data_IF_654687396143
#
_entry.id   IF_654687396143
#
_cell.length_a   1.000
_cell.length_b   1.000
_cell.length_c   1.000
_cell.angle_alpha   90.00
_cell.angle_beta   90.00
_cell.angle_gamma   90.00
#
_symmetry.space_group_name_H-M   'P 1'
#
loop_
_entity.id
_entity.type
_entity.pdbx_description
1 polymer ?
#
# COMPACT_ATOMS: atom_id res chain seq x y z
N UNK A 1 14.54 -39.25 -3.79
CA UNK A 1 14.79 -38.00 -3.15
C UNK A 1 13.80 -37.19 -2.64
N UNK A 2 13.77 -36.34 -1.64
CA UNK A 2 12.56 -35.80 -1.75
C UNK A 2 13.46 -34.04 -2.59
N UNK A 3 12.95 -33.51 -3.19
CA UNK A 3 13.12 -32.26 -3.88
C UNK A 3 13.87 -31.04 -2.67
N UNK A 4 14.52 -30.39 -2.79
CA UNK A 4 14.74 -29.08 -2.36
C UNK A 4 13.54 -28.20 -2.59
N UNK A 5 13.29 -27.74 -0.95
CA UNK A 5 11.99 -26.75 -1.08
C UNK A 5 12.11 -25.71 -2.18
N UNK A 6 13.22 -25.42 -1.97
CA UNK A 6 13.79 -24.16 -3.04
C UNK A 6 13.03 -24.57 -4.64
N UNK A 7 13.70 -25.51 -4.67
CA UNK A 7 13.50 -26.04 -5.78
C UNK A 7 12.46 -26.20 -6.50
N UNK A 8 11.14 -26.70 -5.47
CA UNK A 8 9.74 -26.88 -5.23
C UNK A 8 9.02 -25.20 -5.32
N UNK A 9 9.78 -24.26 -4.99
CA UNK A 9 8.99 -23.06 -5.24
C UNK A 9 9.47 -22.09 -6.25
N UNK A 10 10.69 -22.54 -6.69
CA UNK A 10 11.25 -21.66 -7.97
C UNK A 10 10.62 -22.29 -9.45
N UNK A 11 10.16 -23.94 -9.61
CA UNK A 11 9.47 -24.64 -10.07
C UNK A 11 7.85 -23.58 -10.08
N UNK A 12 7.04 -23.95 -8.84
CA UNK A 12 5.91 -23.29 -8.30
C UNK A 12 5.67 -21.23 -9.17
N UNK A 13 6.67 -20.89 -8.86
CA UNK A 13 7.21 -19.83 -9.07
C UNK A 13 7.23 -19.15 -10.79
N UNK A 14 7.63 -20.22 -11.45
CA UNK A 14 8.03 -20.35 -13.13
C UNK A 14 6.78 -20.46 -13.64
N UNK A 15 5.49 -21.84 -12.91
CA UNK A 15 4.32 -21.68 -13.41
C UNK A 15 3.45 -20.42 -13.26
N UNK A 16 3.23 -19.86 -12.10
CA UNK A 16 2.66 -18.45 -11.60
C UNK A 16 3.16 -17.59 -12.42
N UNK A 17 4.37 -17.28 -12.78
CA UNK A 17 4.72 -16.50 -13.99
C UNK A 17 3.82 -16.84 -15.31
N UNK A 18 4.48 -18.27 -15.45
CA UNK A 18 4.00 -18.31 -17.27
C UNK A 18 1.54 -18.05 -17.68
N UNK A 19 1.47 -18.50 -16.24
CA UNK A 19 -0.04 -18.06 -16.08
C UNK A 19 -0.32 -16.99 -16.01
N UNK A 20 0.06 -16.32 -15.77
CA UNK A 20 0.03 -14.99 -15.90
C UNK A 20 0.27 -13.80 -16.67
N UNK A 21 1.36 -14.24 -17.45
CA UNK A 21 1.59 -14.29 -18.82
C UNK A 21 0.49 -14.85 -19.88
N UNK A 22 -0.07 -16.53 -19.89
CA UNK A 22 -1.13 -16.49 -20.60
C UNK A 22 -2.38 -15.65 -19.95
N UNK A 23 -2.28 -15.10 -19.18
CA UNK A 23 -3.62 -14.16 -18.62
C UNK A 23 -3.68 -12.98 -19.65
N UNK A 24 -2.49 -12.34 -19.55
CA UNK A 24 -1.88 -11.06 -19.63
C UNK A 24 -2.22 -11.15 -21.70
N UNK A 25 -2.10 -12.32 -22.09
CA UNK A 25 -1.91 -12.23 -23.81
C UNK A 25 -3.42 -12.46 -23.96
N UNK A 26 -4.35 -13.18 -23.00
CA UNK A 26 -6.04 -13.34 -23.13
C UNK A 26 -6.11 -12.04 -22.77
N UNK A 27 -5.88 -11.02 -22.10
CA UNK A 27 -6.50 -9.73 -21.74
C UNK A 27 -5.98 -8.68 -23.35
N UNK A 28 -4.77 -9.19 -23.88
CA UNK A 28 -4.76 -8.91 -25.28
C UNK A 28 -5.13 -8.87 -26.72
N UNK A 29 -5.79 -10.61 -26.56
CA UNK A 29 -6.72 -11.55 -27.70
C UNK A 29 -7.91 -11.40 -27.04
N UNK A 30 -8.28 -11.58 -26.51
CA UNK A 30 -9.65 -11.73 -26.12
C UNK A 30 -10.53 -10.24 -25.67
N UNK A 31 -9.79 -9.24 -25.66
CA UNK A 31 -10.89 -7.82 -25.38
C UNK A 31 -10.62 -7.51 -26.80
N UNK A 32 -11.85 -6.91 -27.14
CA UNK A 32 -11.82 -5.96 -28.27
C UNK A 32 -10.83 -4.83 -28.50
N UNK A 33 -9.70 -5.07 -27.57
CA UNK A 33 -8.63 -4.47 -27.44
C UNK A 33 -7.85 -4.32 -29.41
N UNK A 34 -8.01 -4.97 -29.80
CA UNK A 34 -7.99 -5.08 -31.00
C UNK A 34 -8.30 -3.95 -32.20
N UNK A 35 -9.16 -3.08 -31.72
CA UNK A 35 -9.90 -1.91 -32.38
C UNK A 35 -10.04 -0.53 -31.92
N UNK A 36 -8.59 -0.42 -30.93
CA UNK A 36 -8.93 0.85 -30.02
C UNK A 36 -7.46 1.60 -30.30
N UNK A 37 -7.64 3.26 -30.32
CA UNK A 37 -6.55 3.61 -30.40
C UNK A 37 -6.91 5.49 -29.09
N UNK A 38 -5.78 5.65 -28.68
CA UNK A 38 -5.77 6.33 -27.87
C UNK A 38 -5.96 7.81 -28.53
N UNK A 39 -7.03 8.55 -28.11
CA UNK A 39 -7.52 9.90 -29.18
C UNK A 39 -7.12 11.10 -28.07
N UNK A 40 -7.29 10.81 -27.37
CA UNK A 40 -6.61 12.19 -26.20
C UNK A 40 -6.50 11.75 -24.80
N UNK A 41 -5.44 12.74 -24.07
CA UNK A 41 -4.73 12.82 -22.97
C UNK A 41 -5.29 14.20 -22.25
N UNK A 42 -5.73 13.78 -20.79
CA UNK A 42 -5.61 15.05 -19.97
C UNK A 42 -4.86 14.63 -18.79
N UNK A 43 -4.05 15.77 -18.42
CA UNK A 43 -3.28 15.12 -16.66
C UNK A 43 -3.85 16.50 -15.95
N UNK A 44 -4.08 16.09 -14.36
CA UNK A 44 -4.51 16.85 -13.67
C UNK A 44 -3.37 16.77 -12.50
N UNK A 45 -3.13 17.63 -11.94
CA UNK A 45 -2.19 17.63 -10.94
C UNK A 45 -2.93 18.89 -9.35
N UNK A 46 -3.06 17.44 -8.58
CA UNK A 46 -4.17 17.72 -7.04
C UNK A 46 -3.01 18.15 -5.96
N UNK A 47 -3.32 18.83 -4.73
CA UNK A 47 -1.98 19.24 -3.56
C UNK A 47 -3.42 18.49 -2.76
N UNK A 48 -3.32 17.43 -2.22
CA UNK A 48 -4.71 16.80 -1.26
C UNK A 48 -3.89 16.88 -0.04
N UNK A 49 -4.81 17.80 1.14
CA UNK A 49 -3.89 18.17 2.44
C UNK A 49 -4.71 16.78 2.82
N UNK A 50 -3.55 16.57 4.14
CA UNK A 50 -4.01 15.42 5.25
C UNK A 50 -5.22 16.39 6.18
N UNK A 51 -5.45 15.56 7.05
CA UNK A 51 -6.03 15.94 8.52
C UNK A 51 -5.47 15.91 8.95
N UNK A 52 -4.91 16.74 9.87
CA UNK A 52 -3.57 17.70 10.82
C UNK A 52 -2.25 17.70 9.87
N UNK A 53 -1.14 17.44 10.29
CA UNK A 53 0.14 17.54 9.66
C UNK A 53 0.85 15.98 10.42
N UNK A 54 0.97 15.29 8.99
CA UNK A 54 1.45 13.80 9.37
C UNK A 54 3.38 14.62 9.67
N UNK A 55 4.02 14.22 10.65
CA UNK A 55 5.17 14.34 11.35
C UNK A 55 5.47 15.95 10.84
N UNK A 56 6.90 16.74 10.87
CA UNK A 56 7.06 17.83 10.25
C UNK A 56 7.40 17.80 8.79
N UNK A 57 6.26 16.96 8.07
CA UNK A 57 6.81 17.13 6.92
C UNK A 57 5.23 16.73 5.70
N UNK A 58 4.18 16.32 6.37
CA UNK A 58 3.32 15.99 5.58
C UNK A 58 1.91 17.14 5.73
N UNK A 59 2.04 18.03 5.24
CA UNK A 59 0.40 18.99 5.31
C UNK A 59 -0.52 18.36 4.04
N UNK A 60 0.10 18.20 2.65
CA UNK A 60 -0.25 18.28 2.05
C UNK A 60 0.40 17.17 0.83
N UNK A 61 -0.32 16.05 -0.40
CA UNK A 61 0.50 15.61 -0.65
C UNK A 61 0.15 15.74 -2.23
N UNK A 62 0.92 15.62 -3.11
CA UNK A 62 0.78 15.99 -4.67
C UNK A 62 0.73 14.32 -5.17
N UNK A 63 -0.84 14.87 -6.29
CA UNK A 63 -0.80 13.35 -6.66
C UNK A 63 -1.01 14.07 -8.24
N UNK A 64 -0.31 13.04 -9.06
CA UNK A 64 -1.05 13.17 -10.49
C UNK A 64 -2.06 12.33 -10.99
N UNK A 65 -2.92 12.89 -11.77
CA UNK A 65 -4.13 12.08 -12.44
C UNK A 65 -4.19 12.01 -14.08
N UNK A 66 -4.36 10.91 -14.95
CA UNK A 66 -4.82 11.31 -15.76
C UNK A 66 -5.87 10.66 -16.50
N UNK A 67 -6.18 10.97 -17.60
CA UNK A 67 -7.47 10.27 -18.21
C UNK A 67 -6.84 9.84 -20.23
N UNK A 68 -6.95 8.82 -20.06
CA UNK A 68 -6.94 8.28 -21.12
C UNK A 68 -8.02 7.95 -22.51
N UNK A 69 -8.45 8.38 -23.16
CA UNK A 69 -9.54 8.84 -23.83
C UNK A 69 -9.24 7.65 -25.06
N UNK A 70 -10.10 6.66 -25.30
CA UNK A 70 -10.04 6.21 -26.78
C UNK A 70 -11.07 6.49 -27.95
N UNK A 71 -10.89 6.23 -28.83
CA UNK A 71 -11.14 6.35 -30.29
C UNK A 71 -13.08 5.93 -30.32
N UNK A 72 -13.11 5.09 -29.57
CA UNK A 72 -14.60 4.39 -28.79
C UNK A 72 -15.07 5.05 -27.58
N UNK A 73 -14.59 6.42 -27.04
CA UNK A 73 -14.65 6.72 -26.45
C UNK A 73 -15.08 6.42 -24.90
N UNK A 74 -14.21 5.09 -24.81
CA UNK A 74 -13.90 4.83 -23.27
C UNK A 74 -12.71 5.60 -22.59
N UNK A 75 -13.04 5.61 -21.66
CA UNK A 75 -12.12 6.50 -20.43
C UNK A 75 -11.21 5.43 -19.85
N UNK A 76 -9.91 5.73 -19.57
CA UNK A 76 -9.21 4.88 -18.45
C UNK A 76 -8.64 5.98 -17.98
N UNK A 77 -8.91 5.93 -16.61
CA UNK A 77 -8.07 7.04 -15.26
C UNK A 77 -7.05 6.29 -14.69
N UNK A 78 -5.69 7.08 -14.67
CA UNK A 78 -4.41 6.79 -13.79
C UNK A 78 -4.50 7.72 -12.93
N UNK A 79 -3.74 7.23 -11.79
CA UNK A 79 -3.23 7.74 -10.65
C UNK A 79 -1.97 7.32 -10.28
N UNK A 80 -1.04 8.72 -10.17
CA UNK A 80 0.34 8.71 -10.33
C UNK A 80 1.03 8.57 -11.89
N UNK A 81 0.30 9.00 -12.71
CA UNK A 81 0.65 9.17 -14.17
C UNK A 81 1.86 10.27 -14.49
N UNK A 82 2.60 10.25 -15.37
CA UNK A 82 3.40 11.39 -15.80
C UNK A 82 2.76 12.73 -15.65
N UNK A 83 3.34 13.94 -14.62
CA UNK A 83 2.87 15.15 -14.98
C UNK A 83 3.01 15.73 -16.45
N UNK A 84 4.04 15.46 -16.93
CA UNK A 84 4.32 16.01 -18.28
C UNK A 84 3.26 15.76 -19.51
N UNK A 85 2.43 16.83 -19.63
CA UNK A 85 1.19 16.25 -20.72
C UNK A 85 1.99 16.08 -21.78
N UNK A 86 2.25 16.93 -22.28
CA UNK A 86 3.22 16.76 -23.56
C UNK A 86 3.61 15.63 -24.40
N UNK A 87 4.96 15.28 -23.13
CA UNK A 87 5.12 14.21 -23.23
C UNK A 87 4.83 12.79 -22.82
N UNK A 88 3.83 12.52 -22.53
CA UNK A 88 2.80 11.94 -22.25
C UNK A 88 2.08 11.80 -23.69
N UNK A 89 1.53 12.43 -23.76
CA UNK A 89 0.38 12.92 -25.76
C UNK A 89 1.34 12.32 -26.36
N UNK A 90 2.42 12.58 -26.62
CA UNK A 90 3.73 11.91 -27.39
C UNK A 90 4.39 10.63 -27.54
N UNK A 91 3.92 10.18 -26.17
CA UNK A 91 4.32 8.85 -26.32
C UNK A 91 3.04 7.86 -26.51
N UNK A 92 2.09 7.80 -26.22
CA UNK A 92 0.79 7.46 -26.11
C UNK A 92 -0.43 7.72 -27.48
N UNK A 93 -0.28 8.48 -27.71
CA UNK A 93 -1.43 9.08 -29.08
C UNK A 93 -1.33 8.33 -30.19
N UNK A 94 -2.75 7.53 -30.67
CA UNK A 94 -2.75 6.77 -31.80
C UNK A 94 -2.67 5.40 -31.75
N UNK A 95 -1.89 5.11 -30.40
CA UNK A 95 -1.25 3.92 -29.84
C UNK A 95 -2.45 3.02 -29.19
N UNK A 96 -2.72 1.70 -29.41
CA UNK A 96 -3.70 0.50 -28.75
C UNK A 96 -3.40 1.04 -27.45
N UNK A 97 -4.29 0.95 -26.49
CA UNK A 97 -4.08 1.59 -24.96
C UNK A 97 -2.98 -0.39 -24.08
N UNK A 98 -3.16 -1.21 -25.25
CA UNK A 98 -2.60 -2.31 -24.21
C UNK A 98 -1.23 -2.84 -25.30
N UNK A 99 -0.61 -1.68 -26.08
CA UNK A 99 0.79 -1.78 -26.70
C UNK A 99 1.35 -1.88 -25.29
N UNK A 100 2.35 -3.09 -25.31
CA UNK A 100 3.72 -3.00 -24.41
C UNK A 100 4.47 -1.89 -24.43
N UNK A 101 4.81 -1.20 -25.51
CA UNK A 101 5.76 0.13 -25.28
C UNK A 101 5.00 1.26 -24.50
N UNK A 102 3.78 1.38 -23.77
CA UNK A 102 3.47 2.39 -23.43
C UNK A 102 2.35 1.72 -21.74
N UNK A 103 2.65 0.48 -22.09
CA UNK A 103 2.02 0.02 -20.77
C UNK A 103 2.56 0.57 -19.45
N UNK A 104 3.52 0.93 -19.33
CA UNK A 104 3.90 1.94 -18.18
C UNK A 104 3.59 3.35 -18.09
N UNK A 105 3.70 3.53 -19.19
CA UNK A 105 2.95 5.14 -19.48
C UNK A 105 1.49 5.08 -18.87
N UNK A 106 0.66 4.19 -19.10
CA UNK A 106 -0.60 4.00 -18.95
C UNK A 106 -0.52 3.80 -17.43
N UNK A 107 0.01 3.26 -16.73
CA UNK A 107 -0.07 2.39 -15.43
C UNK A 107 -1.48 1.86 -14.97
N UNK A 108 -2.50 2.40 -13.97
CA UNK A 108 -3.48 1.84 -13.61
C UNK A 108 -4.56 2.23 -14.73
N UNK A 109 -4.24 3.14 -15.50
CA UNK A 109 -5.69 3.19 -16.85
C UNK A 109 -5.69 1.97 -17.70
N UNK A 110 -4.11 1.07 -17.88
CA UNK A 110 -4.41 -0.28 -18.91
C UNK A 110 -5.33 -1.13 -18.36
N UNK A 111 -5.54 -1.04 -16.69
CA UNK A 111 -6.49 -1.83 -15.60
C UNK A 111 -8.06 -1.36 -15.64
N UNK A 112 -8.24 -0.13 -15.48
CA UNK A 112 -9.10 0.26 -15.44
C UNK A 112 -9.98 -0.01 -17.08
N UNK A 113 -9.33 0.07 -17.93
CA UNK A 113 -9.22 0.07 -19.54
C UNK A 113 -9.49 -1.66 -19.78
N UNK A 114 -9.54 -2.55 -19.32
CA UNK A 114 -9.38 -3.80 -19.16
C UNK A 114 -10.99 -4.36 -18.81
N UNK A 115 -10.91 -4.10 -17.51
CA UNK A 115 -12.14 -4.15 -17.24
C UNK A 115 -13.76 -3.47 -17.90
N UNK A 116 -12.98 -2.12 -18.32
CA UNK A 116 -14.31 -1.08 -18.88
C UNK A 116 -14.65 -2.26 -20.50
N UNK A 117 -13.74 -2.66 -21.03
CA UNK A 117 -13.58 -3.04 -22.40
C UNK A 117 -14.49 -4.25 -22.50
N UNK A 118 -14.03 -5.14 -21.27
CA UNK A 118 -14.78 -6.48 -20.77
C UNK A 118 -16.11 -6.07 -20.52
N UNK A 119 -16.62 -5.08 -19.90
CA UNK A 119 -17.92 -4.70 -19.19
C UNK A 119 -17.76 -5.68 -18.29
N UNK A 120 -16.94 -5.92 -17.26
CA UNK A 120 -17.00 -6.29 -16.08
C UNK A 120 -15.87 -5.72 -15.03
N UNK A 121 -16.40 -5.77 -13.15
CA UNK A 121 -15.49 -5.34 -12.72
C UNK A 121 -14.02 -5.86 -12.35
N UNK A 122 -12.82 -5.04 -12.20
CA UNK A 122 -11.41 -5.43 -12.78
C UNK A 122 -11.36 -6.80 -11.92
N UNK A 123 -11.39 -6.99 -10.85
CA UNK A 123 -11.09 -7.84 -9.80
C UNK A 123 -11.60 -9.53 -9.59
N UNK A 124 -13.31 -8.89 -10.51
CA UNK A 124 -14.30 -10.11 -11.06
C UNK A 124 -13.51 -10.61 -12.26
N UNK A 125 -13.29 -9.87 -13.44
CA UNK A 125 -12.79 -10.33 -14.96
C UNK A 125 -11.79 -11.00 -14.48
N UNK A 126 -10.46 -10.44 -13.74
CA UNK A 126 -9.37 -11.35 -13.41
C UNK A 126 -9.60 -12.20 -13.00
N UNK A 127 -10.56 -12.46 -11.37
CA UNK A 127 -11.23 -13.70 -11.19
C UNK A 127 -11.35 -14.85 -12.23
N UNK A 128 -12.16 -14.63 -12.67
CA UNK A 128 -12.49 -15.27 -14.05
C UNK A 128 -11.55 -15.93 -14.70
N UNK A 129 -10.85 -15.09 -15.46
CA UNK A 129 -9.47 -15.00 -16.04
C UNK A 129 -8.42 -16.12 -15.91
N UNK A 130 -8.32 -16.25 -14.79
CA UNK A 130 -7.61 -16.99 -13.62
C UNK A 130 -8.28 -18.34 -13.34
N UNK A 131 -9.66 -18.16 -13.51
CA UNK A 131 -10.57 -19.61 -13.27
C UNK A 131 -10.15 -19.75 -11.90
N UNK A 132 -10.64 -18.60 -10.90
CA UNK A 132 -10.24 -18.90 -9.24
C UNK A 132 -11.24 -19.46 -8.61
N UNK A 133 -11.50 -20.42 -8.22
CA UNK A 133 -12.83 -21.68 -7.95
C UNK A 133 -13.16 -20.64 -6.74
N UNK A 134 -12.28 -20.07 -5.67
CA UNK A 134 -13.06 -19.38 -4.28
C UNK A 134 -13.64 -18.26 -4.53
N UNK A 135 -14.43 -17.72 -3.45
CA UNK A 135 -15.71 -16.73 -3.87
C UNK A 135 -14.73 -15.23 -4.05
N UNK A 136 -15.21 -14.29 -5.19
CA UNK A 136 -14.73 -13.19 -4.94
C UNK A 136 -15.02 -12.29 -3.84
N UNK A 137 -13.99 -11.63 -3.06
CA UNK A 137 -14.60 -10.85 -1.82
C UNK A 137 -15.59 -9.19 -2.24
N UNK A 138 -16.47 -9.02 -1.68
CA UNK A 138 -17.45 -8.09 -2.21
C UNK A 138 -16.80 -7.00 -0.86
N UNK A 139 -16.14 -6.93 0.31
CA UNK A 139 -15.72 -6.07 1.05
C UNK A 139 -14.62 -6.56 1.47
N UNK A 140 -13.31 -5.57 1.85
CA UNK A 140 -12.11 -5.53 2.27
C UNK A 140 -11.83 -5.37 3.82
N UNK A 141 -11.96 -5.70 4.28
CA UNK A 141 -11.00 -5.09 5.81
C UNK A 141 -10.09 -3.99 5.67
N UNK A 142 -10.18 -3.19 6.58
CA UNK A 142 -8.59 -2.30 6.21
C UNK A 142 -8.11 -1.53 7.44
N UNK A 143 -6.54 -1.57 7.68
CA UNK A 143 -5.99 -1.12 8.70
C UNK A 143 -6.26 0.32 8.79
N UNK A 144 -6.64 1.05 10.08
CA UNK A 144 -6.27 2.39 10.03
C UNK A 144 -4.96 2.80 10.30
N UNK A 145 -4.17 3.50 9.33
CA UNK A 145 -3.07 4.09 9.48
C UNK A 145 -2.84 5.19 10.07
N UNK A 146 -2.25 5.54 11.39
CA UNK A 146 -2.26 6.74 12.34
C UNK A 146 -0.72 6.83 12.42
N UNK A 147 -0.77 8.29 12.91
CA UNK A 147 0.50 8.85 13.35
C UNK A 147 0.87 9.97 14.78
N UNK A 148 1.36 9.96 14.88
CA UNK A 148 1.57 11.47 16.06
C UNK A 148 1.50 12.47 15.22
N UNK A 149 0.65 13.51 15.17
CA UNK A 149 0.34 14.69 14.03
C UNK A 149 0.29 15.97 14.38
N UNK A 150 0.75 16.99 13.88
CA UNK A 150 0.58 18.51 14.75
C UNK A 150 -0.05 18.73 13.67
N UNK A 151 -0.47 20.49 14.35
CA UNK A 151 -2.15 20.70 13.65
C UNK A 151 -1.92 20.81 12.52
N UNK A 152 -3.10 21.09 11.93
CA UNK A 152 -3.29 21.21 9.98
C UNK A 152 -3.15 22.60 10.36
N UNK A 153 -2.81 23.16 9.02
CA UNK A 153 -2.92 24.83 8.56
C UNK A 153 -3.70 25.90 9.33
N UNK A 154 -5.09 25.42 9.81
CA UNK A 154 -6.39 25.18 10.42
C UNK A 154 -5.86 25.94 12.24
N UNK A 155 -5.08 25.20 12.24
CA UNK A 155 -4.47 25.28 13.91
C UNK A 155 -5.59 23.97 14.15
N UNK A 156 -6.07 22.84 14.01
CA UNK A 156 -6.63 21.68 14.33
C UNK A 156 -5.99 20.41 14.29
N UNK A 157 -6.92 19.35 14.81
CA UNK A 157 -6.45 18.18 13.99
C UNK A 157 -5.05 17.49 14.62
N UNK A 158 -4.28 18.34 16.17
CA UNK A 158 -3.05 17.76 16.50
C UNK A 158 -3.31 16.22 17.53
N UNK A 159 -2.27 15.04 17.34
CA UNK A 159 -2.63 13.77 17.98
C UNK A 159 -1.01 14.04 18.52
N UNK A 160 -1.29 14.10 20.14
CA UNK A 160 0.34 14.04 20.73
C UNK A 160 0.24 12.30 21.53
N UNK A 161 1.39 12.14 21.93
CA UNK A 161 1.42 10.85 22.56
C UNK A 161 0.46 10.50 23.71
N UNK A 162 -0.10 12.09 24.19
CA UNK A 162 -1.33 11.64 25.81
C UNK A 162 -2.39 11.86 24.75
N UNK A 163 -2.51 12.19 23.72
CA UNK A 163 -4.55 12.08 23.32
C UNK A 163 -4.38 10.89 22.10
N UNK A 164 -3.44 10.18 21.63
CA UNK A 164 -3.21 9.71 20.70
C UNK A 164 -4.05 8.04 20.98
N UNK A 165 -4.38 7.45 21.84
CA UNK A 165 -5.40 6.73 22.37
C UNK A 165 -6.80 6.85 22.35
N UNK A 166 -7.14 7.96 22.83
CA UNK A 166 -8.58 8.82 22.73
C UNK A 166 -9.19 8.75 21.22
N UNK A 167 -7.33 9.91 20.16
CA UNK A 167 -7.62 9.43 18.47
C UNK A 167 -8.02 8.74 18.27
N UNK A 168 -7.23 7.06 18.55
CA UNK A 168 -7.24 6.42 18.22
C UNK A 168 -8.59 5.52 18.33
N UNK A 169 -9.45 5.41 19.68
CA UNK A 169 -10.67 4.93 19.66
C UNK A 169 -11.73 5.75 18.95
N UNK A 170 -11.57 7.39 18.36
CA UNK A 170 -12.27 7.85 17.73
C UNK A 170 -12.51 7.53 16.77
N UNK A 171 -11.50 7.39 15.96
CA UNK A 171 -11.21 6.92 14.37
C UNK A 171 -11.91 5.28 14.59
N UNK A 172 -11.76 4.53 15.67
CA UNK A 172 -12.10 2.94 15.50
C UNK A 172 -13.85 3.59 15.65
N UNK A 173 -14.17 4.13 16.39
CA UNK A 173 -15.45 4.57 16.71
C UNK A 173 -16.46 4.91 15.20
N UNK A 174 -15.63 5.98 14.69
CA UNK A 174 -16.48 6.44 13.46
C UNK A 174 -16.18 5.48 12.36
N UNK A 175 -15.40 4.72 11.90
CA UNK A 175 -15.18 4.10 11.03
C UNK A 175 -15.36 2.23 11.24
N UNK A 176 -15.62 1.76 12.60
CA UNK A 176 -15.38 0.56 12.91
C UNK A 176 -14.01 -0.08 12.61
N UNK A 177 -13.24 0.16 12.83
CA UNK A 177 -11.89 -0.46 12.54
C UNK A 177 -11.72 -1.53 13.40
N UNK A 178 -11.20 -3.01 12.90
CA UNK A 178 -10.72 -3.58 13.95
C UNK A 178 -9.00 -4.03 13.91
N UNK A 179 -8.26 -3.08 13.28
CA UNK A 179 -6.83 -3.31 12.92
C UNK A 179 -6.50 -1.79 12.75
N UNK A 180 -4.97 -1.79 13.30
CA UNK A 180 -4.65 0.31 13.53
C UNK A 180 -2.92 -0.26 13.25
N UNK A 181 -2.73 0.60 12.88
CA UNK A 181 -1.10 0.39 12.11
C UNK A 181 -0.65 2.02 12.86
N UNK A 182 0.42 1.87 13.67
CA UNK A 182 0.93 2.85 14.30
C UNK A 182 2.27 3.10 13.42
N UNK A 183 2.24 4.24 13.23
CA UNK A 183 4.30 4.53 12.29
C UNK A 183 4.62 5.24 13.97
N UNK A 184 5.97 4.93 14.03
CA UNK A 184 7.23 5.21 14.51
C UNK A 184 7.97 5.03 14.73
N UNK A 185 8.25 6.17 13.71
CA UNK A 185 9.57 6.39 13.48
C UNK A 185 10.68 7.69 13.84
N UNK A 186 9.47 8.36 14.99
CA UNK A 186 9.68 9.69 15.51
C UNK A 186 10.66 9.85 16.46
N UNK A 187 9.90 9.35 17.67
CA UNK A 187 10.95 9.24 18.95
C UNK A 187 11.72 7.46 19.31
N UNK A 188 12.48 8.08 20.41
CA UNK A 188 12.96 6.81 21.06
C UNK A 188 12.32 5.56 21.22
N UNK A 189 12.60 4.73 21.20
CA UNK A 189 11.88 3.38 21.51
C UNK A 189 10.97 3.35 23.13
N UNK A 190 11.73 3.83 23.93
CA UNK A 190 10.66 3.93 25.19
C UNK A 190 9.49 4.71 24.88
N UNK A 191 9.22 5.79 24.38
CA UNK A 191 8.61 6.51 24.62
C UNK A 191 7.12 5.67 23.88
N UNK A 192 7.18 5.35 22.77
CA UNK A 192 6.61 4.47 22.26
C UNK A 192 6.42 3.03 22.38
N UNK A 193 6.76 2.32 23.98
CA UNK A 193 6.56 1.49 24.38
C UNK A 193 5.12 1.57 25.43
N UNK A 194 5.38 2.75 25.86
CA UNK A 194 4.40 3.55 26.46
C UNK A 194 3.47 3.97 26.09
N UNK A 195 3.36 4.46 24.65
CA UNK A 195 1.95 4.55 23.88
C UNK A 195 1.80 3.09 23.64
N UNK A 196 2.37 2.72 23.08
CA UNK A 196 1.48 1.21 22.98
C UNK A 196 0.83 0.26 23.85
N UNK A 197 1.27 0.56 25.25
CA UNK A 197 0.80 0.05 26.01
C UNK A 197 -0.82 0.91 26.35
N UNK A 198 -0.74 1.92 26.60
CA UNK A 198 -1.91 3.21 26.73
C UNK A 198 -2.57 2.82 25.47
N UNK A 199 -2.65 2.71 24.05
CA UNK A 199 -3.45 2.22 23.27
C UNK A 199 -3.90 1.05 23.32
N UNK A 200 -3.29 0.15 23.90
CA UNK A 200 -3.86 -1.72 24.04
C UNK A 200 -5.03 -1.63 25.44
N UNK A 201 -4.44 -0.18 26.35
CA UNK A 201 -5.84 -0.38 27.32
C UNK A 201 -6.90 0.56 26.51
N UNK A 202 -7.01 1.28 25.75
CA UNK A 202 -7.89 1.90 25.17
C UNK A 202 -8.43 1.42 24.38
N UNK A 203 -8.21 0.53 23.30
CA UNK A 203 -8.69 0.21 22.25
C UNK A 203 -9.33 -1.24 22.59
N UNK A 204 -8.42 -2.35 23.68
CA UNK A 204 -8.88 -3.50 24.11
C UNK A 204 -8.09 -4.49 23.34
N UNK A 205 -8.42 -5.79 24.18
CA UNK A 205 -7.80 -7.14 23.51
C UNK A 205 -8.00 -7.39 21.89
N UNK A 206 -9.27 -6.76 21.65
CA UNK A 206 -9.83 -7.30 20.38
C UNK A 206 -9.35 -6.56 18.88
N UNK A 207 -8.57 -5.19 19.38
CA UNK A 207 -8.38 -4.63 18.08
C UNK A 207 -6.55 -4.94 17.98
N UNK A 208 -6.42 -5.69 16.96
CA UNK A 208 -5.04 -6.13 16.11
C UNK A 208 -4.27 -4.21 16.51
N UNK A 209 -3.35 -4.56 16.37
CA UNK A 209 -2.13 -3.34 16.67
C UNK A 209 -1.03 -4.04 16.34
N UNK A 210 -0.78 -2.91 14.83
CA UNK A 210 0.39 -3.07 14.09
C UNK A 210 1.36 -1.84 14.40
N UNK A 211 3.40 -2.02 14.13
CA UNK A 211 3.45 -0.68 14.45
C UNK A 211 4.89 -0.77 13.54
N UNK A 212 5.50 0.49 13.38
CA UNK A 212 5.88 0.73 12.13
C UNK A 212 7.13 1.82 12.18
N UNK A 213 8.41 1.48 12.29
CA UNK A 213 9.74 2.46 13.11
C UNK A 213 10.14 2.68 11.94
N UNK A 214 9.55 2.25 10.33
CA UNK A 214 10.31 2.69 8.95
C UNK A 214 11.71 2.54 8.58
N UNK A 215 12.15 1.31 9.40
CA UNK A 215 13.53 0.56 9.13
C UNK A 215 14.43 2.34 9.46
N UNK A 216 13.87 2.78 10.99
CA UNK A 216 14.58 3.80 11.67
C UNK A 216 15.61 3.65 12.86
N UNK A 217 15.59 2.19 13.33
CA UNK A 217 16.06 2.05 14.93
C UNK A 217 17.34 0.61 14.40
N UNK A 218 18.24 0.71 15.36
CA UNK A 218 19.25 -0.28 14.80
C UNK A 218 18.61 -1.76 16.07
N UNK A 219 19.17 -2.93 15.70
CA UNK A 219 18.93 -4.16 16.20
C UNK A 219 18.60 -4.14 17.58
N UNK A 220 19.36 -3.30 18.52
CA UNK A 220 19.26 -3.14 19.86
C UNK A 220 18.26 -2.32 20.43
N UNK A 221 17.65 -1.29 19.50
CA UNK A 221 16.76 -0.49 19.60
C UNK A 221 15.32 -1.43 19.13
N UNK A 222 15.28 -2.06 18.28
CA UNK A 222 14.01 -2.82 17.67
C UNK A 222 13.54 -3.60 19.15
N UNK A 223 15.11 -4.88 19.29
CA UNK A 223 14.85 -5.54 20.33
C UNK A 223 14.29 -5.57 21.46
N UNK A 224 14.52 -3.41 22.56
CA UNK A 224 14.33 -3.87 23.36
C UNK A 224 12.56 -2.96 23.29
N UNK A 225 12.32 -2.65 22.32
CA UNK A 225 10.94 -2.32 21.68
C UNK A 225 10.18 -3.63 21.91
N UNK A 226 10.49 -4.76 20.97
CA UNK A 226 9.50 -5.81 20.17
C UNK A 226 9.16 -6.50 22.19
N UNK A 227 10.54 -6.74 23.23
CA UNK A 227 10.45 -7.13 24.37
C UNK A 227 9.64 -6.06 25.17
N UNK A 228 9.49 -4.86 25.17
CA UNK A 228 8.67 -4.18 25.95
C UNK A 228 7.02 -3.74 26.06
N UNK A 229 6.67 -4.58 24.47
CA UNK A 229 5.28 -4.74 24.32
C UNK A 229 4.63 -6.07 24.08
N UNK A 230 5.11 -7.34 24.58
CA UNK A 230 5.07 -8.62 24.18
C UNK A 230 3.97 -8.84 24.53
N UNK A 231 3.25 -8.55 25.65
CA UNK A 231 2.09 -8.19 26.50
C UNK A 231 1.15 -7.51 25.51
N UNK A 232 0.96 -6.81 24.58
CA UNK A 232 0.51 -6.05 24.20
C UNK A 232 -0.16 -6.80 22.65
N UNK A 233 0.47 -7.85 22.51
CA UNK A 233 0.34 -8.51 21.25
C UNK A 233 -0.03 -8.13 20.12
N UNK A 234 1.23 -7.09 19.60
CA UNK A 234 1.23 -6.61 18.37
C UNK A 234 1.21 -7.82 17.39
N UNK A 235 0.53 -7.31 16.60
CA UNK A 235 0.39 -8.42 15.21
C UNK A 235 1.27 -8.68 14.27
N UNK A 236 2.60 -7.39 14.07
CA UNK A 236 3.59 -7.24 13.54
C UNK A 236 4.28 -6.21 13.83
N UNK A 237 5.63 -5.78 13.62
CA UNK A 237 6.63 -4.88 13.36
C UNK A 237 7.07 -5.14 12.18
N UNK A 238 6.90 -3.91 11.28
CA UNK A 238 7.08 -3.24 9.86
C UNK A 238 8.21 -3.11 10.08
N UNK A 239 9.33 -3.20 9.12
CA UNK A 239 10.65 -3.19 8.74
C UNK A 239 11.34 -2.47 10.25
N UNK A 240 11.75 -3.02 10.93
CA UNK A 240 12.25 -2.55 12.43
C UNK A 240 13.75 -1.74 12.55
N UNK A 241 14.24 -2.58 11.25
CA UNK A 241 15.82 -2.07 10.80
C UNK A 241 16.31 -1.47 9.98
N UNK A 242 17.09 -0.34 10.19
CA UNK A 242 17.56 0.45 8.64
C UNK A 242 18.73 -0.16 8.25
N UNK A 243 19.19 0.07 6.88
CA UNK A 243 20.47 0.10 6.30
C UNK A 243 20.35 0.13 5.23
N UNK A 244 21.53 -0.94 4.29
CA UNK A 244 21.00 -1.61 3.17
C UNK A 244 20.73 -2.27 3.31
N UNK A 245 19.90 -3.13 1.96
CA UNK A 245 19.01 -4.07 1.90
C UNK A 245 19.43 -5.16 2.17
N UNK A 246 20.74 -5.86 2.50
CA UNK A 246 21.19 -7.07 2.77
C UNK A 246 21.68 -6.92 4.30
N UNK A 247 21.67 -5.90 4.73
CA UNK A 247 21.31 -5.18 6.77
C UNK A 247 20.16 -5.74 7.00
N UNK A 248 18.64 -4.76 6.47
CA UNK A 248 17.44 -5.46 6.91
C UNK A 248 17.24 -6.76 6.88
N UNK A 249 17.32 -7.53 5.81
CA UNK A 249 17.25 -8.94 5.93
C UNK A 249 18.04 -9.62 6.96
N UNK A 250 19.21 -9.74 7.36
CA UNK A 250 19.44 -10.21 8.55
C UNK A 250 19.54 -9.96 9.50
N UNK A 251 18.92 -8.82 9.63
CA UNK A 251 18.21 -7.94 11.08
C UNK A 251 17.02 -8.72 11.18
N UNK A 252 15.89 -8.91 10.29
CA UNK A 252 14.91 -9.78 10.07
C UNK A 252 15.05 -10.67 10.54
N UNK A 253 16.08 -11.79 10.10
CA UNK A 253 16.13 -13.13 10.75
C UNK A 253 17.05 -13.18 11.81
N UNK A 254 17.85 -12.46 12.37
CA UNK A 254 17.86 -12.55 13.44
C UNK A 254 16.58 -12.23 14.57
N UNK A 255 16.04 -11.16 14.21
CA UNK A 255 14.96 -10.57 15.23
C UNK A 255 13.82 -11.73 15.43
N UNK A 256 13.45 -12.19 14.18
CA UNK A 256 12.47 -13.24 14.06
C UNK A 256 13.00 -14.60 15.28
N UNK A 257 14.06 -14.47 15.75
CA UNK A 257 14.53 -15.57 16.80
C UNK A 257 14.74 -15.20 17.96
N UNK A 258 14.76 -13.83 18.39
CA UNK A 258 15.21 -13.30 19.49
C UNK A 258 13.50 -12.77 20.13
N UNK A 259 12.49 -12.88 19.28
CA UNK A 259 10.77 -12.18 19.78
C UNK A 259 10.06 -13.09 19.21
N UNK A 260 8.86 -13.62 19.71
CA UNK A 260 7.40 -13.48 19.08
C UNK A 260 7.12 -12.61 18.61
N UNK A 261 7.03 -11.67 18.64
CA UNK A 261 6.39 -10.75 17.78
C UNK A 261 6.78 -10.44 16.48
N UNK A 262 5.42 -11.06 15.13
CA UNK A 262 6.40 -11.38 13.62
C UNK A 262 6.86 -9.79 13.06
N UNK A 263 7.45 -10.19 11.97
CA UNK A 263 8.25 -9.25 11.34
C UNK A 263 7.36 -8.99 9.97
N UNK A 264 7.08 -8.04 9.19
CA UNK A 264 6.85 -7.77 8.59
C UNK A 264 7.83 -6.62 7.76
N UNK A 265 7.44 -6.86 6.27
CA UNK A 265 8.01 -5.84 5.27
C UNK A 265 7.08 -5.72 3.45
N UNK A 266 7.20 -4.54 3.25
CA UNK A 266 6.53 -4.41 2.15
C UNK A 266 7.83 -4.17 1.01
N UNK A 267 9.16 -4.12 1.25
CA UNK A 267 10.26 -4.17 -0.02
C UNK A 267 10.28 -5.58 0.28
N UNK A 268 9.59 -6.69 1.14
CA UNK A 268 9.62 -7.92 1.38
C UNK A 268 8.76 -8.29 0.14
N UNK A 269 9.05 -8.24 -0.78
CA UNK A 269 8.25 -10.00 -1.92
C UNK A 269 8.78 -11.10 -1.88
N UNK A 270 8.26 -11.99 -1.51
CA UNK A 270 9.53 -12.88 -2.28
C UNK A 270 10.54 -13.06 -2.72
N UNK A 271 11.64 -12.74 -2.23
CA UNK A 271 12.69 -11.97 -2.69
C UNK A 271 13.47 -11.65 -4.05
N UNK A 272 13.39 -10.83 -4.98
CA UNK A 272 13.66 -10.97 -6.32
C UNK A 272 14.85 -10.40 -6.93
N UNK A 273 15.38 -10.89 -7.86
CA UNK A 273 17.00 -10.27 -8.45
C UNK A 273 16.45 -8.70 -8.95
N UNK A 274 16.47 -7.60 -8.01
CA UNK A 274 16.31 -6.39 -8.33
C UNK A 274 16.78 -6.49 -10.17
N UNK A 275 15.81 -6.01 -11.03
CA UNK A 275 16.10 -5.37 -12.25
C UNK A 275 16.45 -3.91 -12.03
N UNK A 276 17.30 -3.47 -13.29
CA UNK A 276 17.29 -1.73 -13.02
C UNK A 276 16.14 -1.17 -13.94
N UNK A 277 15.38 -1.73 -13.96
CA UNK A 277 14.61 -1.08 -15.02
C UNK A 277 13.14 -0.94 -14.95
N UNK A 278 12.90 -1.14 -13.38
CA UNK A 278 11.08 -0.89 -12.96
C UNK A 278 10.55 0.01 -13.52
N UNK A 279 9.43 -0.59 -14.73
CA UNK A 279 8.85 1.19 -15.41
C UNK A 279 7.44 0.79 -14.41
N UNK A 280 7.52 2.25 -14.46
CA UNK A 280 5.66 2.25 -14.18
C UNK A 280 4.98 1.66 -13.05
N UNK A 281 3.81 2.85 -12.21
CA UNK A 281 3.00 2.36 -11.32
C UNK A 281 2.17 1.54 -12.01
N UNK A 282 1.73 0.41 -11.64
CA UNK A 282 1.14 -0.56 -11.56
C UNK A 282 1.12 -1.53 -13.33
N UNK A 283 2.26 -1.43 -13.45
CA UNK A 283 2.78 -1.90 -14.86
C UNK A 283 3.16 -3.46 -14.73
N UNK A 284 2.82 -4.21 -13.74
CA UNK A 284 3.64 -5.45 -13.69
C UNK A 284 5.40 -5.90 -14.17
N UNK A 285 5.80 -4.66 -14.06
CA UNK A 285 7.45 -4.88 -14.55
C UNK A 285 8.43 -5.24 -13.75
N UNK A 286 7.90 -6.13 -13.10
CA UNK A 286 8.68 -7.39 -11.83
C UNK A 286 8.18 -8.94 -12.20
N UNK A 287 7.08 -8.63 -13.01
CA UNK A 287 6.24 -10.31 -13.04
C UNK A 287 7.44 -11.40 -13.78
N UNK A 288 8.51 -10.65 -14.92
CA UNK A 288 9.80 -11.47 -15.24
C UNK A 288 11.38 -11.42 -14.09
N UNK A 289 10.86 -10.69 -13.03
CA UNK A 289 12.45 -11.14 -11.87
C UNK A 289 12.45 -12.36 -11.49
N UNK A 290 13.60 -12.91 -11.75
CA UNK A 290 13.75 -14.54 -11.59
C UNK A 290 13.60 -14.54 -9.58
N UNK A 291 13.26 -15.22 -8.63
CA UNK A 291 13.32 -15.21 -7.43
C UNK A 291 14.91 -15.00 -7.08
N UNK A 292 15.69 -14.33 -6.25
CA UNK A 292 16.66 -14.49 -5.37
C UNK A 292 16.54 -15.34 -3.96
N UNK A 293 17.32 -16.65 -5.15
CA UNK A 293 17.40 -18.04 -4.24
C UNK A 293 18.40 -17.78 -3.40
N UNK A 294 19.52 -17.16 -3.70
CA UNK A 294 20.41 -17.18 -2.37
C UNK A 294 20.32 -16.08 -1.15
N UNK A 295 19.11 -14.89 -1.69
CA UNK A 295 18.61 -14.79 -0.66
C UNK A 295 17.79 -15.26 0.67
N UNK A 296 16.88 -16.12 -0.24
CA UNK A 296 15.85 -17.17 0.70
C UNK A 296 16.52 -18.07 1.15
N UNK A 297 17.76 -18.83 0.32
CA UNK A 297 18.65 -19.81 1.45
C UNK A 297 19.34 -19.35 2.63
N UNK A 298 19.65 -18.04 2.60
CA UNK A 298 20.32 -17.74 3.71
C UNK A 298 19.70 -16.97 5.00
N UNK A 299 18.65 -16.40 4.36
CA UNK A 299 17.90 -15.40 4.95
C UNK A 299 16.08 -15.67 5.21
N UNK A 300 15.59 -16.19 6.35
CA UNK A 300 14.13 -15.99 6.18
C UNK A 300 13.37 -14.27 6.85
N UNK A 301 13.44 -13.29 6.42
CA UNK A 301 13.95 -11.97 6.91
C UNK A 301 12.09 -11.50 7.71
N UNK A 302 11.28 -12.04 7.26
CA UNK A 302 10.24 -11.94 7.55
C UNK A 302 9.21 -13.12 7.61
N UNK A 303 7.59 -13.06 8.45
CA UNK A 303 6.90 -13.21 8.75
C UNK A 303 5.50 -13.45 7.43
N UNK A 304 5.51 -11.74 7.14
CA UNK A 304 4.63 -11.18 6.60
C UNK A 304 4.86 -10.14 5.32
N UNK A 305 4.41 -11.02 4.40
CA UNK A 305 4.82 -9.96 2.66
C UNK A 305 3.69 -8.88 2.92
N UNK A 306 3.89 -7.80 2.49
CA UNK A 306 3.50 -6.87 2.52
C UNK A 306 3.35 -5.97 1.45
N UNK A 307 3.42 -6.22 -0.02
CA UNK A 307 3.97 -5.39 -1.14
C UNK A 307 3.00 -3.99 -1.39
N UNK A 308 3.99 -3.06 -2.01
CA UNK A 308 3.12 -2.13 -2.62
C UNK A 308 2.43 -2.41 -4.10
N UNK A 309 1.21 -1.98 -4.00
CA UNK A 309 0.11 -2.44 -4.53
C UNK A 309 0.97 -1.70 -6.30
N UNK A 310 1.64 -1.35 -6.19
CA UNK A 310 2.00 -0.72 -7.86
C UNK A 310 3.14 -1.89 -8.54
N UNK A 311 3.36 -2.78 -7.60
CA UNK A 311 3.42 -4.02 -8.85
C UNK A 311 2.93 -4.34 -9.91
N UNK A 312 1.68 -3.87 -9.50
CA UNK A 312 0.74 -4.33 -10.82
C UNK A 312 -0.61 -5.62 -10.03
N UNK A 313 -1.54 -5.85 -10.53
CA UNK A 313 -1.94 -7.22 -10.40
C UNK A 313 -1.35 -8.21 -10.98
N UNK A 314 -0.79 -8.64 -12.11
CA UNK A 314 -0.30 -9.68 -11.88
C UNK A 314 0.79 -10.44 -11.55
N UNK A 315 2.03 -8.93 -11.51
CA UNK A 315 3.09 -9.52 -10.44
C UNK A 315 2.36 -9.27 -8.97
N UNK A 316 1.93 -8.82 -8.75
CA UNK A 316 1.14 -9.27 -7.01
C UNK A 316 0.06 -10.38 -6.97
N UNK A 317 -0.15 -11.53 -7.63
CA UNK A 317 -0.68 -12.31 -7.66
C UNK A 317 0.14 -13.83 -7.62
N UNK A 318 1.50 -13.33 -8.63
CA UNK A 318 2.56 -14.17 -8.40
C UNK A 318 3.44 -13.99 -7.11
N UNK A 319 3.35 -12.73 -6.44
CA UNK A 319 3.84 -12.52 -5.37
C UNK A 319 3.00 -12.80 -3.82
N UNK A 320 1.69 -13.01 -4.02
CA UNK A 320 0.68 -13.52 -2.98
C UNK A 320 0.93 -15.11 -3.16
N UNK A 321 0.97 -15.96 -4.46
CA UNK A 321 0.80 -17.37 -4.59
C UNK A 321 2.10 -17.60 -3.82
N UNK A 322 3.56 -17.47 -4.35
CA UNK A 322 4.46 -17.44 -3.62
C UNK A 322 4.99 -17.20 -2.08
N UNK A 323 4.71 -16.37 -2.16
CA UNK A 323 4.65 -16.33 -0.62
C UNK A 323 3.52 -17.09 0.83
N UNK A 324 2.43 -17.62 -0.14
CA UNK A 324 1.68 -18.70 0.23
C UNK A 324 2.11 -19.85 0.54
N UNK A 325 3.03 -20.22 -0.55
CA UNK A 325 3.43 -21.05 -0.98
C UNK A 325 4.47 -21.43 0.04
N UNK A 326 5.67 -20.27 0.10
CA UNK A 326 6.37 -20.32 1.73
C UNK A 326 5.79 -20.19 3.15
N UNK A 327 4.35 -20.47 3.43
CA UNK A 327 3.69 -20.19 4.55
C UNK A 327 3.88 -18.63 5.09
N UNK A 328 3.75 -17.90 4.14
CA UNK A 328 4.05 -16.45 4.73
C UNK A 328 2.19 -15.68 4.81
N UNK A 329 2.31 -15.00 6.13
CA UNK A 329 1.00 -13.63 6.02
C UNK A 329 1.48 -13.26 4.79
N UNK A 330 0.28 -12.79 4.25
CA UNK A 330 0.12 -11.88 3.13
C UNK A 330 -0.73 -10.14 3.93
N UNK A 331 0.02 -9.09 3.36
CA UNK A 331 -0.74 -7.97 3.31
C UNK A 331 -0.52 -7.29 2.17
N UNK A 332 -0.94 -5.86 2.65
CA UNK A 332 -0.34 -4.51 1.09
C UNK A 332 -0.66 -3.41 2.03
N UNK A 333 0.74 -2.82 1.80
CA UNK A 333 1.25 -1.72 2.11
C UNK A 333 0.31 -0.59 1.37
N UNK A 334 0.14 0.58 2.33
CA UNK A 334 -0.61 2.04 1.28
C UNK A 334 0.46 2.92 1.35
N UNK A 335 0.58 3.35 0.07
CA UNK A 335 1.78 4.22 -0.52
C UNK A 335 0.93 5.43 -0.96
N UNK A 336 0.29 6.06 -0.09
CA UNK A 336 -0.69 7.60 -0.38
C UNK A 336 -1.64 6.93 -1.38
N UNK A 337 -2.91 6.91 -1.34
CA UNK A 337 -4.01 6.39 -1.97
C UNK A 337 -4.81 7.00 -2.12
N UNK A 338 -5.44 7.79 -3.07
CA UNK A 338 -6.80 8.38 -3.19
C UNK A 338 -7.93 6.95 -3.97
N UNK A 339 -8.62 7.73 -4.67
CA UNK A 339 -9.94 7.18 -5.03
C UNK A 339 -9.49 6.08 -5.82
N UNK A 340 -9.06 6.62 -6.66
CA UNK A 340 -8.28 5.39 -8.23
C UNK A 340 -7.86 4.53 -7.89
N UNK A 341 -6.46 4.73 -7.02
CA UNK A 341 -5.72 3.89 -6.48
C UNK A 341 -5.96 2.98 -5.04
N UNK A 342 -7.10 3.42 -4.46
CA UNK A 342 -8.17 2.39 -3.32
C UNK A 342 -9.08 1.65 -4.19
N UNK A 343 -9.62 2.09 -5.65
CA UNK A 343 -10.08 0.98 -5.92
C UNK A 343 -9.64 -0.18 -6.71
N UNK A 344 -8.66 -0.26 -7.60
CA UNK A 344 -7.30 -1.02 -8.07
C UNK A 344 -7.02 -2.17 -6.78
N UNK A 345 -6.91 -1.29 -5.25
CA UNK A 345 -6.47 -1.92 -3.90
C UNK A 345 -7.05 -3.05 -3.72
N UNK A 346 -8.78 -2.70 -3.48
CA UNK A 346 -9.72 -3.17 -3.50
C UNK A 346 -10.12 -4.48 -4.87
N UNK A 347 -10.00 -3.98 -5.86
CA UNK A 347 -10.06 -4.98 -7.13
C UNK A 347 -9.37 -6.18 -6.80
N UNK A 348 -7.67 -6.39 -6.91
CA UNK A 348 -6.68 -6.37 -6.31
C UNK A 348 -6.78 -7.62 -5.29
N UNK A 349 -7.30 -7.30 -4.09
CA UNK A 349 -7.43 -8.12 -2.77
C UNK A 349 -8.80 -8.55 -3.14
N UNK A 350 -9.72 -8.23 -3.76
CA UNK A 350 -10.60 -9.33 -4.17
C UNK A 350 -10.40 -10.20 -4.69
N UNK A 351 -9.21 -10.05 -5.86
CA UNK A 351 -9.10 -11.23 -6.78
C UNK A 351 -7.87 -12.28 -6.16
N UNK A 352 -6.71 -11.71 -5.53
CA UNK A 352 -5.66 -12.39 -5.30
C UNK A 352 -5.84 -13.07 -3.49
N UNK A 353 -6.23 -12.73 -3.00
CA UNK A 353 -6.44 -12.88 -1.62
C UNK A 353 -7.53 -13.96 -1.30
N UNK A 354 -7.31 -14.86 -0.55
CA UNK A 354 -7.96 -16.57 -0.26
C UNK A 354 -9.03 -16.46 0.11
N UNK A 355 -10.23 -15.72 -0.63
CA UNK A 355 -11.71 -15.52 1.21
C UNK A 355 -12.04 -16.88 1.55
N UNK A 356 -11.75 -18.03 1.12
CA UNK A 356 -12.07 -19.43 1.55
C UNK A 356 -11.49 -20.11 3.33
N UNK A 357 -10.31 -18.83 3.19
CA UNK A 357 -10.06 -18.46 4.58
C UNK A 357 -11.24 -17.37 5.33
N UNK A 358 -11.75 -17.79 6.60
CA UNK A 358 -12.58 -16.39 7.11
C UNK A 358 -10.94 -15.49 7.28
N UNK A 359 -11.33 -14.35 7.02
CA UNK A 359 -10.53 -13.49 8.01
C UNK A 359 -10.92 -13.99 9.16
N UNK A 360 -9.88 -14.52 9.88
CA UNK A 360 -9.78 -15.22 11.44
C UNK A 360 -9.59 -13.46 12.11
N UNK A 361 -11.03 -13.02 12.35
CA UNK A 361 -11.84 -13.37 13.67
C UNK A 361 -11.05 -14.42 14.27
N UNK A 362 -9.97 -14.27 15.15
CA UNK A 362 -9.23 -14.99 16.25
C UNK A 362 -9.65 -13.59 17.05
N UNK A 363 -11.04 -13.28 17.16
CA UNK A 363 -11.77 -12.30 18.41
C UNK A 363 -11.87 -13.83 19.62
N UNK A 364 -10.70 -13.31 20.23
CA UNK A 364 -10.09 -14.04 21.67
C UNK A 364 -8.98 -15.08 21.32
N UNK A 365 -7.94 -14.78 21.85
CA UNK A 365 -6.52 -15.96 21.60
C UNK A 365 -6.22 -17.05 22.21
N UNK A 366 -7.36 -18.04 21.76
CA UNK A 366 -7.33 -19.29 22.78
C UNK A 366 -6.76 -20.48 21.47
N UNK A 367 -6.31 -19.86 20.20
CA UNK A 367 -6.32 -20.60 19.24
C UNK A 367 -4.87 -20.25 18.38
N UNK A 368 -3.52 -21.33 18.19
CA UNK A 368 -2.42 -20.87 17.35
C UNK A 368 -3.00 -20.03 15.80
N UNK A 369 -1.95 -19.12 15.60
CA UNK A 369 -2.27 -18.70 14.79
C UNK A 369 -2.05 -19.37 13.21
N UNK A 370 -3.20 -19.00 12.42
CA UNK A 370 -3.33 -20.54 11.52
C UNK A 370 -1.49 -19.73 10.28
N UNK A 371 -1.59 -20.95 10.09
CA UNK A 371 -0.03 -20.74 9.36
C UNK A 371 0.19 -19.88 8.05
N UNK A 372 -1.27 -19.36 7.39
CA UNK A 372 -1.11 -18.91 6.37
C UNK A 372 -2.14 -17.37 6.80
N UNK A 373 -1.90 -16.00 6.70
CA UNK A 373 -3.52 -15.46 6.74
C UNK A 373 -3.16 -14.14 5.50
N UNK A 374 -4.50 -13.88 5.78
CA UNK A 374 -4.52 -12.29 4.55
C UNK A 374 -4.98 -11.42 5.97
N UNK A 375 -4.19 -10.36 5.80
CA UNK A 375 -4.52 -9.47 6.72
C UNK A 375 -5.12 -8.27 5.94
N UNK A 376 -6.03 -7.36 6.75
CA UNK A 376 -6.23 -5.88 6.43
C UNK A 376 -5.67 -4.95 5.75
N UNK A 377 -5.75 -4.55 4.72
CA UNK A 377 -4.95 -3.72 4.17
C UNK A 377 -4.81 -2.42 4.55
N UNK A 378 -3.74 -2.08 4.15
CA UNK A 378 -2.93 -0.68 5.05
C UNK A 378 -3.87 0.61 4.30
N UNK A 379 -4.37 1.55 5.09
CA UNK A 379 -5.17 2.58 4.69
C UNK A 379 -4.53 3.71 5.14
N UNK A 380 -4.13 5.04 3.84
CA UNK A 380 -3.67 6.49 5.19
C UNK A 380 -5.91 7.25 4.46
N UNK A 381 -5.58 6.40 3.25
CA UNK A 381 -7.24 6.92 2.88
C UNK A 381 -8.47 7.80 4.19
N UNK A 382 -8.72 7.36 5.24
CA UNK A 382 -9.44 7.90 6.19
C UNK A 382 -8.65 8.92 6.58
N UNK A 383 -7.56 9.56 6.31
CA UNK A 383 -6.66 10.75 7.09
C UNK A 383 -6.65 11.86 5.98
N UNK A 384 -7.45 11.60 4.71
CA UNK A 384 -7.14 12.78 3.27
C UNK A 384 -8.65 13.52 4.13
N UNK A 385 -8.63 14.93 4.09
CA UNK A 385 -9.51 15.74 3.62
C UNK A 385 -10.67 15.77 2.74
N UNK A 386 -10.34 14.50 1.68
CA UNK A 386 -11.22 14.26 0.88
C UNK A 386 -10.66 13.47 -0.80
N UNK A 387 -11.30 13.54 -1.69
CA UNK A 387 -11.07 12.43 -2.81
C UNK A 387 -11.51 13.25 -3.91
N UNK A 388 -11.27 12.47 -5.26
CA UNK A 388 -11.21 13.45 -6.53
C UNK A 388 -12.20 12.89 -7.67
N UNK A 389 -12.73 11.45 -6.63
CA UNK A 389 -13.83 10.47 -7.39
C UNK A 389 -15.22 11.51 -6.96
N UNK A 390 -16.12 10.69 -8.60
CA UNK A 390 -17.39 10.86 -8.34
C UNK A 390 -18.08 10.43 -7.04
N UNK A 391 -18.89 10.95 -5.86
CA UNK A 391 -19.52 10.73 -5.12
C UNK A 391 -18.45 10.96 -3.86
N UNK A 392 -17.26 10.92 -3.72
CA UNK A 392 -15.82 11.58 -2.46
C UNK A 392 -15.73 10.38 -2.38
N UNK A 393 -15.04 10.82 -1.42
CA UNK A 393 -14.38 9.30 -0.54
C UNK A 393 -15.13 8.21 -0.37
N UNK A 394 -14.61 6.99 -0.75
CA UNK A 394 -15.48 5.70 -0.19
C UNK A 394 -15.69 5.31 1.26
N UNK A 395 -17.04 5.04 1.68
CA UNK A 395 -17.32 5.09 2.90
C UNK A 395 -16.77 3.78 3.85
N UNK A 396 -16.50 3.63 4.59
CA UNK A 396 -15.94 2.77 5.67
C UNK A 396 -17.30 2.90 6.25
N UNK A 397 -17.37 0.74 6.42
CA UNK A 397 -18.34 0.46 7.29
C UNK A 397 -17.93 -0.81 7.94
N UNK A 398 -17.81 -0.49 9.07
CA UNK A 398 -17.09 -1.39 9.86
C UNK A 398 -15.51 -1.63 10.06
N UNK A 399 -14.78 -1.14 9.59
CA UNK A 399 -13.40 -1.35 8.84
C UNK A 399 -13.25 -1.64 7.60
N UNK A 400 -14.43 -1.58 6.80
CA UNK A 400 -14.20 -2.19 5.72
C UNK A 400 -14.70 -1.24 4.08
N UNK A 401 -14.12 -1.47 3.05
CA UNK A 401 -14.13 -0.92 2.11
C UNK A 401 -15.27 -2.00 1.08
N UNK A 402 -16.20 -1.76 0.52
CA UNK A 402 -16.91 -2.49 -1.01
C UNK A 402 -16.39 -2.22 -2.15
N UNK A 403 -15.69 -3.50 -2.59
CA UNK A 403 -15.22 -3.40 -3.90
C UNK A 403 -16.10 -2.73 -4.86
N UNK A 404 -15.61 -1.97 -5.77
CA UNK A 404 -16.78 -0.98 -6.86
C UNK A 404 -17.30 -2.21 -7.79
N UNK A 405 -18.65 -2.56 -8.08
CA UNK A 405 -18.96 -2.93 -8.58
C UNK A 405 -19.23 -2.69 -10.01
N UNK A 406 -19.01 -1.40 -10.70
CA UNK A 406 -19.00 -1.16 -12.08
C UNK A 406 -17.86 -1.24 -12.51
N UNK A 407 -17.94 -1.75 -14.42
CA UNK A 407 -16.53 -1.85 -15.25
C UNK A 407 -15.33 -1.48 -14.73
N UNK A 408 -14.58 -2.26 -15.45
CA UNK A 408 -13.24 -1.59 -14.61
C UNK A 408 -12.97 -1.47 -13.62
N UNK A 409 -12.16 -0.05 -13.02
CA UNK A 409 -12.08 0.12 -11.73
C UNK A 409 -13.79 0.41 -11.08
N UNK A 410 -14.47 0.97 -11.53
CA UNK A 410 -15.83 0.72 -10.71
C UNK A 410 -15.58 2.61 -10.38
N UNK A 411 -15.10 3.26 -10.29
CA UNK A 411 -15.06 4.80 -10.09
C UNK A 411 -14.49 5.68 -11.22
N UNK A 412 -15.03 6.77 -11.35
CA UNK A 412 -15.01 8.03 -12.43
C UNK A 412 -14.41 9.24 -11.28
N UNK A 413 -13.57 9.60 -12.17
CA UNK A 413 -12.96 11.16 -11.89
C UNK A 413 -13.99 12.28 -11.43
N UNK A 414 -13.53 13.13 -10.67
CA UNK A 414 -14.84 14.38 -10.42
C UNK A 414 -14.08 15.88 -10.94
N UNK A 415 -14.54 16.15 -12.23
CA UNK A 415 -13.53 17.45 -12.80
C UNK A 415 -14.15 18.89 -11.89
N UNK A 416 -15.03 18.78 -11.31
CA UNK A 416 -15.20 19.84 -10.04
C UNK A 416 -14.45 19.48 -8.41
N UNK A 417 -14.01 18.26 -8.60
CA UNK A 417 -13.00 18.36 -6.98
C UNK A 417 -11.69 18.21 -7.80
N UNK A 418 -11.27 17.47 -8.61
CA UNK A 418 -10.47 17.82 -9.58
C UNK A 418 -9.69 19.67 -9.91
N UNK A 419 -10.52 20.11 -10.08
CA UNK A 419 -10.15 21.53 -10.07
C UNK A 419 -9.88 21.90 -8.76
N UNK A 420 -11.57 21.62 -7.43
CA UNK A 420 -11.25 22.33 -6.23
C UNK A 420 -10.11 22.08 -5.37
N UNK A 421 -9.16 20.78 -5.59
CA UNK A 421 -7.64 20.28 -5.07
C UNK A 421 -6.47 20.80 -5.96
N UNK A 422 -7.05 21.51 -6.83
CA UNK A 422 -5.59 21.40 -8.25
C UNK A 422 -4.57 22.24 -7.54
N UNK A 423 -3.48 21.53 -7.73
CA UNK A 423 -1.61 22.16 -7.15
C UNK A 423 -1.55 23.61 -8.46
N UNK A 424 -1.62 24.42 -7.38
CA UNK A 424 -1.42 25.86 -7.70
C UNK A 424 -0.52 26.25 -6.51
N UNK A 425 0.65 26.98 -7.46
CA UNK A 425 1.87 27.49 -6.49
C UNK A 425 1.24 28.33 -5.17
N UNK A 426 -0.12 29.07 -5.64
CA UNK A 426 -0.55 29.91 -4.01
C UNK A 426 -0.34 28.53 -2.98
N UNK A 427 -1.48 27.65 -3.57
CA UNK A 427 -1.67 26.36 -1.94
C UNK A 427 -0.65 26.28 -2.01
N UNK A 428 0.39 25.55 -2.98
CA UNK A 428 1.87 24.58 -2.58
C UNK A 428 2.86 25.76 -1.22
N UNK A 429 2.69 26.86 -1.66
CA UNK A 429 2.99 28.32 -0.96
C UNK A 429 2.45 28.01 0.43
N UNK A 430 1.32 27.94 0.52
CA UNK A 430 0.61 27.70 1.95
C UNK A 430 1.04 26.70 2.99
N UNK A 431 1.05 25.52 2.27
CA UNK A 431 1.33 24.49 2.57
C UNK A 431 3.14 24.29 3.26
N UNK A 432 3.61 24.93 2.53
CA UNK A 432 5.36 24.80 2.48
C UNK A 432 5.46 25.79 3.90
N UNK A 433 4.88 27.22 3.66
CA UNK A 433 5.07 28.05 5.20
C UNK A 433 4.69 27.58 6.27
N UNK A 434 3.42 26.62 6.63
CA UNK A 434 2.83 25.74 7.41
C UNK A 434 3.94 24.87 8.01
N UNK A 435 4.39 24.01 7.28
CA UNK A 435 5.36 23.27 7.28
C UNK A 435 6.57 24.00 8.11
N UNK A 436 7.68 24.73 7.41
CA UNK A 436 8.51 25.72 7.90
C UNK A 436 8.07 26.08 9.20
N UNK A 437 7.06 26.59 9.30
CA UNK A 437 6.28 27.18 11.02
C UNK A 437 6.81 26.16 12.26
N UNK A 438 6.21 24.81 11.84
CA UNK A 438 6.13 23.61 12.75
C UNK A 438 7.50 23.24 12.73
N UNK A 439 8.33 23.11 11.62
CA UNK A 439 9.79 22.71 11.98
C UNK A 439 10.43 23.31 12.76
N UNK A 440 10.51 25.26 12.63
CA UNK A 440 11.02 26.22 13.13
C UNK A 440 10.62 26.34 14.67
N UNK A 441 9.27 26.11 14.96
CA UNK A 441 8.62 25.81 16.38
C UNK A 441 9.33 24.36 17.17
N UNK A 442 9.45 23.22 16.14
CA UNK A 442 9.41 21.84 17.14
C UNK A 442 11.08 21.40 16.79
N UNK A 443 11.27 21.52 15.71
CA UNK A 443 12.92 20.74 15.31
C UNK A 443 14.34 21.37 15.72
N UNK A 444 13.70 22.90 15.92
CA UNK A 444 14.87 23.94 16.36
C UNK A 444 14.77 23.66 17.98
N UNK A 445 14.01 23.81 18.59
CA UNK A 445 13.44 23.28 20.05
C UNK A 445 14.25 22.19 20.69
N UNK A 446 13.92 21.02 19.52
CA UNK A 446 14.79 19.70 20.17
C UNK A 446 16.31 19.51 19.27
N UNK A 447 16.95 20.34 18.67
CA UNK A 447 18.13 20.45 18.05
C UNK A 447 18.04 19.35 17.16
N UNK A 448 17.19 18.51 16.43
CA UNK A 448 17.06 17.98 15.64
C UNK A 448 17.60 18.28 14.36
N UNK A 449 18.46 17.63 13.36
CA UNK A 449 18.72 17.83 12.41
C UNK A 449 18.16 17.06 11.28
N UNK A 450 17.61 17.04 9.68
CA UNK A 450 16.85 16.55 9.37
C UNK A 450 17.17 16.45 7.89
N UNK A 451 18.21 15.40 7.79
CA UNK A 451 18.67 15.07 6.56
C UNK A 451 17.94 15.31 5.26
N UNK A 452 18.59 15.02 3.66
CA UNK A 452 17.62 15.05 2.91
C UNK A 452 16.99 13.48 2.71
N UNK A 453 15.84 13.49 2.69
CA UNK A 453 15.16 12.18 3.01
C UNK A 453 14.23 11.83 3.99
N UNK A 454 14.36 12.86 5.06
CA UNK A 454 12.89 12.87 5.77
C UNK A 454 13.21 12.16 6.49
N UNK A 455 14.07 11.28 6.86
CA UNK A 455 15.40 10.12 8.24
C UNK A 455 15.85 10.93 9.38
N UNK A 456 15.63 10.38 10.20
CA UNK A 456 16.57 11.19 11.39
C UNK A 456 18.11 10.71 11.50
N UNK A 457 18.91 11.21 11.57
CA UNK A 457 20.21 11.07 12.68
C UNK A 457 20.22 12.27 13.68
N UNK A 458 20.18 11.95 15.12
CA UNK A 458 20.75 12.70 16.25
C UNK A 458 21.66 13.42 16.35
N UNK A 459 21.88 14.47 16.31
CA UNK A 459 23.36 15.11 16.96
C UNK A 459 23.32 14.43 18.17
N UNK A 460 24.67 13.87 18.23
CA UNK A 460 25.48 13.98 19.54
C UNK A 460 26.36 14.88 20.07
#
# INVERSE_FOLDING_TARGET
MALDPIEELVEFDRENVALAKAVEQRIQEEGMAADHAIRDVRVYRVLMPWVGTKRWDGSAEGFTFAEFETDKGLVGIAEGANSDRAELKAKVLGKNPFDASIRADMGLAYWDLAGKIADRPLGRYLHDLFAIETPLAERVPMSAYTWYSFPDINGKNEVTFESYPEYVQGIIREHGFHNIKLSMCDFEPHRYIELVHNIRQAVGPEVDIRVDPHASWGEAQALRFMRGVEDCHIEWIEEPVGGRFDHIFRAGHRLRHLSPIPISSHAWLPPIVKQPDHRGRYGDGTLDAALDVDALRRWQPADISAPDAYAGPLALKRYYDAARFMGLGIGMHSAYELGPATAIRLHIAAFVFPYEMPYHIVWGRDRAFPPFSAHPLDAHYNQWEGDVIRGGKMAYDQGFLTVPTGPGLGVELDHERLAHYAHTEEKATTHTRHIETIRATHLDALQWKVERGGWRRYKM
#
